data_IF_283966220074
#
_entry.id   IF_283966220074
#
_cell.length_a   1.000
_cell.length_b   1.000
_cell.length_c   1.000
_cell.angle_alpha   90.00
_cell.angle_beta   90.00
_cell.angle_gamma   90.00
#
_symmetry.space_group_name_H-M   'P 1'
#
loop_
_entity.id
_entity.type
_entity.pdbx_description
1 polymer ?
#
# COMPACT_ATOMS: atom_id res chain seq x y z
N UNK A 1 -1.13 3.83 6.47
CA UNK A 1 -2.09 3.79 5.49
C UNK A 1 -2.37 2.90 4.80
N UNK A 2 -3.17 2.95 4.55
CA UNK A 2 -4.13 1.69 4.21
C UNK A 2 -4.12 2.28 2.25
N UNK A 3 -3.49 0.87 1.68
CA UNK A 3 -4.46 1.49 0.04
C UNK A 3 -5.41 0.41 -0.40
N UNK A 4 -5.67 0.77 -1.00
CA UNK A 4 -7.40 -0.22 -1.74
C UNK A 4 -7.21 -0.14 -3.16
N UNK A 5 -7.47 -1.08 -4.15
CA UNK A 5 -7.34 -0.98 -5.62
C UNK A 5 -8.83 -1.73 -5.52
N UNK A 6 -9.87 -1.10 -7.07
CA UNK A 6 -10.80 -0.72 -6.71
C UNK A 6 -10.98 -1.03 -8.97
N UNK A 7 -11.77 -2.34 -9.13
CA UNK A 7 -12.43 -2.03 -10.64
C UNK A 7 -13.84 -1.71 -10.76
N UNK A 8 -14.05 -1.06 -11.23
CA UNK A 8 -15.45 -0.56 -11.63
C UNK A 8 -15.65 -1.13 -13.01
N UNK A 9 -16.35 -2.14 -13.31
CA UNK A 9 -16.39 -2.66 -14.87
C UNK A 9 -17.95 -2.83 -15.38
N UNK A 10 -18.14 -2.94 -16.90
CA UNK A 10 -19.61 -3.43 -17.16
C UNK A 10 -19.26 -4.05 -18.81
N UNK A 11 -20.25 -5.22 -19.12
CA UNK A 11 -20.00 -5.84 -20.34
C UNK A 11 -21.13 -6.12 -20.36
N UNK A 12 -21.08 -5.97 -22.34
CA UNK A 12 -22.49 -6.32 -23.04
C UNK A 12 -22.43 -6.39 -24.83
N UNK A 13 -23.66 -6.92 -25.18
CA UNK A 13 -23.14 -6.74 -26.46
C UNK A 13 -23.41 -5.41 -26.97
N UNK A 14 -24.22 -4.45 -26.87
CA UNK A 14 -24.81 -3.06 -27.20
C UNK A 14 -23.73 -1.74 -26.29
N UNK A 15 -22.96 -1.24 -27.05
CA UNK A 15 -22.02 -0.13 -26.49
C UNK A 15 -22.36 1.01 -25.60
N UNK A 16 -23.94 1.43 -26.04
CA UNK A 16 -24.57 2.01 -25.15
C UNK A 16 -24.90 2.00 -24.29
N UNK A 17 -25.56 0.46 -24.01
CA UNK A 17 -25.78 -0.06 -22.81
C UNK A 17 -25.02 -0.59 -21.89
N UNK A 18 -23.83 -0.95 -22.53
CA UNK A 18 -22.27 -0.92 -21.17
C UNK A 18 -22.31 0.32 -21.25
N UNK A 19 -21.92 1.05 -21.80
CA UNK A 19 -21.59 2.60 -21.51
C UNK A 19 -23.09 3.18 -20.33
N UNK A 20 -24.01 3.07 -20.34
CA UNK A 20 -24.97 3.25 -19.20
C UNK A 20 -25.20 2.55 -17.92
N UNK A 21 -24.81 0.78 -17.90
CA UNK A 21 -24.57 0.13 -16.92
C UNK A 21 -22.98 0.77 -16.20
N UNK A 22 -22.25 1.14 -16.99
CA UNK A 22 -21.12 1.11 -16.58
C UNK A 22 -20.79 2.66 -15.56
N UNK A 23 -21.58 3.66 -16.40
CA UNK A 23 -21.68 4.79 -15.85
C UNK A 23 -22.23 5.41 -14.48
N UNK A 24 -23.23 4.04 -14.57
CA UNK A 24 -24.21 4.32 -13.30
C UNK A 24 -23.05 3.59 -12.06
N UNK A 25 -22.61 2.82 -12.05
CA UNK A 25 -21.48 2.22 -11.00
C UNK A 25 -20.76 2.78 -10.71
N UNK A 26 -19.71 3.16 -11.57
CA UNK A 26 -18.83 4.59 -11.64
C UNK A 26 -19.31 5.90 -11.10
N UNK A 27 -20.94 6.24 -11.12
CA UNK A 27 -20.80 7.28 -10.33
C UNK A 27 -21.37 6.97 -8.83
N UNK A 28 -21.58 6.12 -8.40
CA UNK A 28 -22.19 5.34 -6.83
C UNK A 28 -20.71 5.33 -6.73
N UNK A 29 -19.89 4.63 -7.41
CA UNK A 29 -18.32 4.20 -6.08
C UNK A 29 -17.60 5.69 -6.76
N UNK A 30 -17.80 6.30 -6.96
CA UNK A 30 -17.26 7.65 -7.38
C UNK A 30 -17.37 8.65 -5.99
N UNK A 31 -19.48 8.75 -6.06
CA UNK A 31 -20.02 9.30 -4.99
C UNK A 31 -19.07 8.90 -3.19
N UNK A 32 -19.35 7.66 -3.15
CA UNK A 32 -18.78 7.26 -1.62
C UNK A 32 -17.73 7.27 -1.69
N UNK A 33 -16.54 7.25 -2.79
CA UNK A 33 -15.13 6.95 -2.50
C UNK A 33 -14.46 8.87 -2.45
N UNK A 34 -15.52 9.60 -2.34
CA UNK A 34 -15.32 11.22 -2.53
C UNK A 34 -15.81 11.34 -0.85
N UNK A 35 -14.99 11.11 0.22
CA UNK A 35 -14.97 11.47 1.40
C UNK A 35 -13.65 12.20 2.13
N UNK A 36 -13.64 12.79 3.21
CA UNK A 36 -12.36 13.61 3.69
C UNK A 36 -11.48 12.94 3.66
N UNK A 37 -12.15 11.51 4.55
CA UNK A 37 -11.11 10.19 4.56
C UNK A 37 -10.69 9.49 4.07
N UNK A 38 -10.42 9.55 2.72
CA UNK A 38 -9.84 8.99 1.41
C UNK A 38 -9.24 10.05 0.60
N UNK A 39 -8.15 9.12 0.40
CA UNK A 39 -7.54 9.69 -1.29
C UNK A 39 -7.97 9.32 -2.34
N UNK A 40 -8.80 9.25 -2.93
CA UNK A 40 -9.24 8.40 -4.19
C UNK A 40 -8.70 9.20 -5.55
N UNK A 41 -8.26 8.41 -6.15
CA UNK A 41 -7.42 9.03 -7.25
C UNK A 41 -7.95 7.60 -8.48
N UNK A 42 -8.64 8.00 -9.78
CA UNK A 42 -8.81 7.27 -10.71
C UNK A 42 -7.50 7.09 -11.19
N UNK A 43 -7.02 5.83 -11.97
CA UNK A 43 -6.22 5.79 -12.29
C UNK A 43 -5.95 5.54 -13.65
N UNK A 44 -6.82 4.68 -14.37
CA UNK A 44 -6.87 4.31 -15.68
C UNK A 44 -8.96 3.95 -15.70
N UNK A 45 -9.29 4.45 -17.16
CA UNK A 45 -10.06 4.30 -17.38
C UNK A 45 -10.37 4.15 -19.03
N UNK A 46 -11.21 2.70 -19.54
CA UNK A 46 -11.04 2.48 -21.02
C UNK A 46 -12.35 1.82 -21.22
N UNK A 47 -12.62 2.20 -22.07
CA UNK A 47 -13.25 1.19 -22.97
C UNK A 47 -13.34 0.71 -24.27
N UNK A 48 -13.57 -0.92 -24.67
CA UNK A 48 -13.09 -1.63 -25.49
C UNK A 48 -13.88 -2.51 -26.38
N UNK A 49 -14.00 -3.29 -27.43
CA UNK A 49 -14.40 -3.90 -28.13
C UNK A 49 -14.30 -5.45 -27.81
N UNK A 50 -14.87 -6.53 -27.21
CA UNK A 50 -14.70 -7.62 -26.99
C UNK A 50 -14.89 -8.30 -28.30
N UNK A 51 -13.50 -9.24 -28.23
CA UNK A 51 -13.23 -10.22 -29.38
C UNK A 51 -12.97 -12.05 -28.59
N UNK A 52 -13.92 -12.78 -29.75
CA UNK A 52 -13.67 -13.84 -29.36
C UNK A 52 -13.03 -14.70 -30.84
N UNK A 53 -11.80 -15.72 -30.32
CA UNK A 53 -11.25 -16.16 -31.47
C UNK A 53 -11.74 -17.52 -31.32
N UNK A 54 -12.78 -18.21 -32.82
CA UNK A 54 -12.97 -19.46 -32.93
C UNK A 54 -12.35 -19.58 -34.14
N UNK A 55 -11.98 -21.15 -34.63
CA UNK A 55 -10.97 -21.29 -35.34
C UNK A 55 -10.42 -20.47 -36.26
N UNK A 56 -9.30 -19.54 -35.89
CA UNK A 56 -8.73 -18.97 -36.38
C UNK A 56 -9.07 -17.69 -36.46
N UNK A 57 -10.94 -17.46 -36.76
CA UNK A 57 -11.66 -16.65 -37.06
C UNK A 57 -11.85 -15.54 -35.96
N UNK A 58 -11.50 -13.94 -36.18
CA UNK A 58 -11.72 -13.07 -35.06
C UNK A 58 -13.73 -12.92 -35.25
N UNK A 59 -14.12 -12.93 -34.14
CA UNK A 59 -15.69 -12.28 -34.24
C UNK A 59 -15.96 -11.24 -33.23
N UNK A 60 -16.43 -9.93 -33.01
CA UNK A 60 -16.58 -9.25 -32.03
C UNK A 60 -17.63 -9.73 -31.07
N UNK A 61 -17.96 -10.22 -29.99
CA UNK A 61 -18.65 -10.29 -29.62
C UNK A 61 -19.28 -9.45 -28.33
N UNK A 62 -18.93 -8.25 -28.39
CA UNK A 62 -19.60 -6.99 -27.41
C UNK A 62 -18.49 -5.71 -27.03
N UNK A 63 -18.79 -5.65 -26.23
CA UNK A 63 -18.18 -4.07 -25.23
C UNK A 63 -17.57 -4.60 -23.76
N UNK A 64 -16.79 -3.89 -23.20
CA UNK A 64 -16.35 -3.83 -21.95
C UNK A 64 -16.03 -2.12 -21.62
N UNK A 65 -16.60 -2.12 -20.60
CA UNK A 65 -15.74 -0.46 -20.18
C UNK A 65 -15.37 -0.66 -18.53
N UNK A 66 -14.08 -0.01 -18.79
CA UNK A 66 -13.76 -0.67 -16.84
C UNK A 66 -12.74 0.43 -16.55
N UNK A 67 -12.83 1.04 -14.98
CA UNK A 67 -12.33 1.90 -14.27
C UNK A 67 -11.34 1.40 -13.50
N UNK A 68 -10.26 1.71 -13.21
CA UNK A 68 -9.32 0.91 -11.95
C UNK A 68 -9.41 2.55 -11.02
N UNK A 69 -9.74 2.23 -9.91
CA UNK A 69 -9.60 3.52 -8.85
C UNK A 69 -8.37 2.66 -7.65
N UNK A 70 -7.75 3.99 -7.11
CA UNK A 70 -6.83 4.03 -6.04
C UNK A 70 -7.45 4.64 -5.02
N UNK A 71 -7.39 3.86 -3.92
CA UNK A 71 -8.16 4.44 -2.61
C UNK A 71 -7.34 4.69 -1.66
N UNK A 72 -6.77 5.50 -0.82
CA UNK A 72 -6.01 5.54 0.24
C UNK A 72 -6.57 6.25 1.50
N UNK A 73 -6.22 5.61 2.89
CA UNK A 73 -6.77 5.97 4.16
C UNK A 73 -5.67 5.79 5.18
N UNK A 74 -5.41 6.45 5.99
CA UNK A 74 -5.37 6.24 7.63
C UNK A 74 -6.51 5.75 8.44
N UNK A 75 -7.96 6.17 8.15
CA UNK A 75 -8.93 5.15 8.41
C UNK A 75 -8.85 4.23 8.31
N UNK A 76 -8.80 2.92 8.98
CA UNK A 76 -8.60 1.70 8.19
C UNK A 76 -9.99 1.54 8.61
N UNK A 77 -10.80 1.50 9.35
CA UNK A 77 -12.12 1.16 9.73
C UNK A 77 -13.25 2.09 8.39
N UNK A 78 -13.12 2.73 8.63
CA UNK A 78 -13.48 3.78 7.24
C UNK A 78 -13.56 3.13 5.48
N UNK A 79 -12.08 2.90 5.27
CA UNK A 79 -11.64 2.17 4.18
C UNK A 79 -12.43 0.35 4.11
N UNK A 80 -12.41 -0.05 5.13
CA UNK A 80 -12.91 -1.71 5.20
C UNK A 80 -14.91 -1.35 5.31
N UNK A 81 -15.16 -0.08 5.33
CA UNK A 81 -16.45 -0.20 5.39
C UNK A 81 -17.00 0.34 3.41
N UNK A 82 -16.06 1.25 3.28
CA UNK A 82 -16.27 1.41 2.03
C UNK A 82 -16.24 0.46 0.68
N UNK A 83 -14.89 -0.85 1.49
CA UNK A 83 -14.95 -2.05 0.73
C UNK A 83 -16.42 -2.61 0.93
N UNK A 84 -16.16 -3.26 2.17
CA UNK A 84 -18.06 -3.66 1.99
C UNK A 84 -18.88 -2.85 1.26
N UNK A 85 -19.44 -1.53 1.57
CA UNK A 85 -20.29 -0.85 0.49
C UNK A 85 -20.28 -0.72 -0.85
N UNK A 86 -19.17 -0.72 -1.58
CA UNK A 86 -18.60 -0.96 -2.80
C UNK A 86 -18.94 -2.59 -3.49
N UNK A 87 -19.38 -3.55 -2.88
CA UNK A 87 -19.31 -4.98 -2.87
C UNK A 87 -20.34 -5.57 -4.55
N UNK A 88 -21.20 -4.35 -4.69
CA UNK A 88 -22.43 -4.63 -6.03
C UNK A 88 -21.55 -3.59 -6.81
N UNK A 89 -21.14 -2.80 -6.30
CA UNK A 89 -20.73 -1.58 -7.88
C UNK A 89 -19.26 -1.80 -8.11
N UNK A 90 -18.40 -2.27 -6.80
CA UNK A 90 -16.70 -2.32 -7.50
C UNK A 90 -16.37 -3.51 -7.23
N UNK A 91 -15.41 -3.95 -7.63
CA UNK A 91 -14.36 -5.10 -7.21
C UNK A 91 -13.08 -4.66 -6.40
N UNK A 92 -13.25 -5.19 -5.29
CA UNK A 92 -11.90 -5.23 -4.69
C UNK A 92 -11.48 -6.01 -5.53
N UNK A 93 -9.37 -5.40 -6.27
CA UNK A 93 -8.61 -6.42 -6.78
C UNK A 93 -7.65 -6.40 -5.71
N UNK A 94 -7.20 -5.66 -4.66
CA UNK A 94 -5.65 -5.53 -3.70
C UNK A 94 -6.51 -4.14 -2.48
N UNK A 95 -5.30 -4.91 -1.69
CA UNK A 95 -5.47 -4.30 -0.05
C UNK A 95 -4.29 -4.43 0.46
N UNK A 96 -3.60 -3.25 0.49
CA UNK A 96 -1.92 -3.35 1.49
C UNK A 96 -2.16 -2.31 2.35
N UNK A 97 -0.68 -2.28 3.37
CA UNK A 97 -0.45 -1.40 4.19
C UNK A 97 0.57 -0.67 4.10
N UNK A 98 1.19 0.34 4.09
CA UNK A 98 2.38 1.31 4.14
C UNK A 98 2.26 2.31 4.94
N UNK A 99 3.75 2.65 5.29
CA UNK A 99 3.53 3.58 6.18
C UNK A 99 3.85 4.94 5.62
N UNK A 100 2.80 6.33 5.97
CA UNK A 100 2.34 7.03 4.50
C UNK A 100 4.07 7.82 4.53
N UNK A 101 3.97 8.88 3.39
CA UNK A 101 5.30 9.54 3.09
C UNK A 101 5.98 9.89 4.00
N UNK A 102 4.75 10.94 4.83
CA UNK A 102 5.45 12.07 5.75
C UNK A 102 5.85 11.26 7.19
N UNK A 103 4.94 10.27 7.54
CA UNK A 103 6.06 9.46 8.73
C UNK A 103 7.40 8.46 8.10
N UNK A 104 7.42 8.26 7.56
CA UNK A 104 8.86 7.91 7.06
C UNK A 104 9.70 8.72 6.86
N UNK A 105 9.61 10.16 6.17
CA UNK A 105 10.19 11.02 6.07
C UNK A 105 10.83 11.41 7.29
N UNK A 106 9.90 11.81 8.05
CA UNK A 106 9.81 12.25 9.82
C UNK A 106 10.93 11.11 10.59
N UNK A 107 10.54 9.76 10.08
CA UNK A 107 11.43 8.59 10.90
C UNK A 107 12.97 8.59 10.36
N UNK A 108 13.04 9.12 8.83
CA UNK A 108 14.57 8.81 8.60
C UNK A 108 14.97 10.39 8.68
N UNK A 109 14.57 11.29 9.33
CA UNK A 109 15.58 12.36 9.92
C UNK A 109 16.13 12.24 11.24
N UNK A 110 14.76 12.16 12.04
CA UNK A 110 15.20 11.22 13.32
C UNK A 110 16.30 10.10 13.25
N UNK A 111 16.48 9.35 12.47
CA UNK A 111 17.37 7.87 12.31
C UNK A 111 18.37 9.02 11.52
N UNK A 112 18.49 10.03 10.75
CA UNK A 112 19.86 10.28 10.30
C UNK A 112 20.40 10.89 11.49
N UNK A 113 19.69 12.22 12.19
CA UNK A 113 20.21 12.75 13.30
C UNK A 113 20.62 11.37 14.59
N UNK A 114 20.34 10.65 14.81
CA UNK A 114 20.67 9.56 15.75
C UNK A 114 22.02 8.86 15.20
N UNK A 115 21.92 8.52 14.10
CA UNK A 115 23.15 7.92 13.56
C UNK A 115 24.65 9.00 13.09
N UNK A 116 24.66 10.20 13.15
CA UNK A 116 25.52 10.85 13.23
C UNK A 116 25.99 11.38 14.38
N UNK A 117 24.98 11.45 15.52
CA UNK A 117 25.46 11.15 16.67
C UNK A 117 26.17 10.24 17.52
N UNK A 118 25.70 8.87 17.33
CA UNK A 118 26.48 7.92 17.85
C UNK A 118 28.06 7.60 16.58
N UNK A 119 28.03 8.40 15.67
CA UNK A 119 29.07 8.33 14.94
C UNK A 119 30.38 9.29 15.56
N UNK A 120 29.37 10.30 15.70
CA UNK A 120 30.09 11.70 16.62
C UNK A 120 30.91 10.98 17.73
N UNK A 121 30.01 10.45 18.70
CA UNK A 121 30.16 9.67 20.26
C UNK A 121 31.58 8.46 19.57
N UNK A 122 31.39 7.82 19.29
CA UNK A 122 32.08 6.40 18.64
C UNK A 122 33.61 6.84 18.11
N UNK A 123 33.52 8.39 17.61
CA UNK A 123 34.96 8.63 16.71
C UNK A 123 35.42 9.66 17.68
N UNK A 124 34.76 9.80 19.39
CA UNK A 124 34.95 10.70 20.26
C UNK A 124 36.02 9.67 20.98
N UNK A 125 35.09 8.85 21.43
CA UNK A 125 36.04 7.58 22.47
C UNK A 125 36.86 6.97 21.88
N UNK A 126 37.10 6.54 20.68
CA UNK A 126 38.39 6.26 19.90
C UNK A 126 38.88 7.28 20.04
N UNK A 127 39.29 8.31 19.77
CA UNK A 127 40.57 9.54 19.74
C UNK A 127 40.96 9.46 21.87
N UNK A 128 39.85 9.43 22.00
CA UNK A 128 40.58 9.67 24.02
C UNK A 128 41.21 7.91 24.17
N UNK A 129 40.52 7.17 23.30
CA UNK A 129 41.19 5.69 23.62
C UNK A 129 42.70 5.57 23.36
N UNK A 130 42.91 6.53 22.33
CA UNK A 130 44.26 6.52 21.42
C UNK A 130 44.92 7.51 22.09
N UNK A 131 44.47 8.39 22.90
CA UNK A 131 45.59 9.19 23.47
C UNK A 131 45.16 10.42 23.30
N UNK A 132 44.24 10.73 21.94
CA UNK A 132 44.45 12.19 21.05
C UNK A 132 42.96 13.21 21.91
N UNK A 133 43.34 14.28 22.16
CA UNK A 133 41.98 14.86 22.75
C UNK A 133 41.33 15.51 21.40
N UNK A 134 41.60 15.67 20.22
CA UNK A 134 40.66 15.80 19.61
C UNK A 134 40.58 15.33 18.18
N UNK A 135 39.15 15.50 17.59
CA UNK A 135 39.70 14.59 16.15
C UNK A 135 38.50 15.63 15.40
N UNK A 136 38.69 15.53 13.79
CA UNK A 136 38.40 16.08 12.87
C UNK A 136 37.50 14.98 11.68
N UNK A 137 36.18 15.28 11.69
CA UNK A 137 35.36 14.51 10.58
C UNK A 137 36.17 14.93 8.83
N UNK A 138 36.30 13.91 8.38
CA UNK A 138 36.71 13.96 7.26
C UNK A 138 36.32 14.01 5.91
N UNK A 139 35.04 12.65 6.11
CA UNK A 139 33.94 12.47 5.44
C UNK A 139 33.25 11.75 6.48
N UNK A 140 31.78 12.10 5.95
CA UNK A 140 30.75 11.40 6.30
C UNK A 140 29.93 10.99 4.98
N UNK A 141 29.50 9.68 5.10
CA UNK A 141 28.82 9.49 4.14
C UNK A 141 27.42 8.44 4.74
N UNK A 142 26.18 9.24 4.17
CA UNK A 142 24.87 8.49 4.86
C UNK A 142 24.74 7.65 3.71
N UNK A 143 24.66 5.92 3.76
CA UNK A 143 24.75 4.92 3.28
C UNK A 143 23.11 4.72 3.27
N UNK A 144 22.70 3.79 1.99
CA UNK A 144 21.53 3.37 1.98
C UNK A 144 20.60 3.11 3.28
N UNK A 145 19.07 3.85 2.87
CA UNK A 145 18.04 3.28 3.54
C UNK A 145 17.76 2.20 3.64
N UNK A 146 17.67 1.13 3.98
CA UNK A 146 17.39 0.37 4.17
C UNK A 146 15.74 0.06 4.40
N UNK A 147 15.15 -0.68 4.06
CA UNK A 147 13.34 -1.05 4.27
C UNK A 147 13.19 -2.74 4.33
N UNK A 148 12.88 -2.57 5.05
CA UNK A 148 11.72 -4.02 5.82
C UNK A 148 10.43 -4.37 5.97
N UNK A 149 9.59 -4.93 5.54
CA UNK A 149 8.59 -5.18 6.03
C UNK A 149 8.70 -6.28 7.22
N UNK A 150 8.28 -5.99 8.22
CA UNK A 150 8.24 -6.87 9.51
C UNK A 150 6.94 -7.37 9.88
N UNK A 151 6.09 -8.46 9.31
CA UNK A 151 4.71 -9.60 9.59
C UNK A 151 3.76 -8.96 9.54
N UNK A 152 3.39 -9.30 8.49
CA UNK A 152 2.06 -8.98 8.05
C UNK A 152 0.82 -10.06 7.94
N UNK A 153 1.83 -11.17 7.02
CA UNK A 153 1.04 -12.11 6.29
C UNK A 153 0.97 -13.48 7.21
N UNK A 154 1.99 -13.65 7.97
CA UNK A 154 2.54 -14.90 8.59
C UNK A 154 1.61 -15.01 10.18
N UNK A 155 0.96 -14.11 10.66
CA UNK A 155 0.37 -14.60 11.74
C UNK A 155 -0.94 -14.80 11.26
N UNK A 156 -1.75 -14.27 10.28
CA UNK A 156 -3.04 -14.70 9.47
C UNK A 156 -3.00 -16.48 9.14
N UNK A 157 -2.10 -16.39 8.65
CA UNK A 157 -1.63 -17.76 8.07
C UNK A 157 -1.31 -18.94 9.13
N UNK A 158 -1.29 -18.38 10.14
CA UNK A 158 -1.07 -19.38 11.46
C UNK A 158 -2.33 -19.14 12.60
N UNK A 159 -2.76 -18.40 12.67
CA UNK A 159 -4.48 -18.11 13.20
C UNK A 159 -5.42 -18.70 12.23
N UNK A 160 -5.27 -19.14 10.92
CA UNK A 160 -6.51 -19.89 10.29
C UNK A 160 -6.25 -21.11 10.08
N UNK A 161 -5.23 -21.87 10.89
CA UNK A 161 -4.65 -23.40 11.37
C UNK A 161 -5.09 -23.52 11.94
N UNK A 162 -5.72 -22.73 13.56
CA UNK A 162 -5.71 -22.86 14.46
C UNK A 162 -7.12 -22.65 15.30
N UNK A 163 -7.93 -22.51 13.75
CA UNK A 163 -9.33 -22.27 14.36
C UNK A 163 -10.18 -23.79 13.80
N UNK A 164 -11.30 -24.68 14.49
CA UNK A 164 -11.92 -25.39 13.74
C UNK A 164 -12.89 -25.21 12.85
N UNK A 165 -12.55 -25.72 11.61
CA UNK A 165 -14.04 -25.04 10.72
C UNK A 165 -15.10 -25.33 10.76
N UNK A 166 -15.65 -25.44 12.07
CA UNK A 166 -17.65 -25.30 12.66
C UNK A 166 -17.38 -23.94 13.14
N UNK A 167 -16.41 -23.08 13.64
CA UNK A 167 -16.12 -21.69 14.08
C UNK A 167 -15.99 -20.41 12.97
N UNK A 168 -15.25 -20.75 11.81
CA UNK A 168 -15.33 -20.16 10.15
C UNK A 168 -16.38 -19.68 9.97
N UNK A 169 -17.51 -20.63 9.47
CA UNK A 169 -18.43 -20.08 8.99
C UNK A 169 -19.61 -19.39 10.14
N UNK A 170 -19.26 -19.17 11.43
CA UNK A 170 -20.20 -18.11 11.92
C UNK A 170 -19.60 -16.71 12.65
N UNK A 171 -18.53 -16.32 11.83
CA UNK A 171 -17.62 -15.05 12.19
C UNK A 171 -17.42 -14.35 11.24
N UNK A 172 -17.76 -14.44 9.87
CA UNK A 172 -17.31 -13.94 8.85
C UNK A 172 -18.53 -12.74 8.58
N UNK A 173 -19.02 -12.11 9.62
CA UNK A 173 -20.40 -11.34 9.26
C UNK A 173 -19.60 -9.67 9.54
N UNK A 174 -18.52 -9.24 9.89
CA UNK A 174 -17.90 -8.46 9.94
C UNK A 174 -16.47 -8.39 9.04
N UNK A 175 -15.91 -8.17 8.30
CA UNK A 175 -14.75 -8.30 7.03
C UNK A 175 -13.46 -9.01 7.95
N UNK A 176 -12.64 -9.24 7.35
CA UNK A 176 -11.43 -10.14 7.69
C UNK A 176 -10.82 -8.55 8.29
N UNK A 177 -10.05 -9.01 9.24
CA UNK A 177 -9.55 -7.84 10.10
C UNK A 177 -8.24 -7.10 9.77
N UNK A 178 -8.47 -6.17 9.59
CA UNK A 178 -7.21 -5.79 8.74
C UNK A 178 -6.08 -5.59 10.13
N UNK A 179 -5.08 -6.10 10.05
CA UNK A 179 -4.07 -5.84 10.96
C UNK A 179 -2.53 -5.44 10.21
N UNK A 180 -2.35 -4.53 10.16
CA UNK A 180 -1.22 -3.18 9.46
C UNK A 180 -0.01 -4.19 10.54
N UNK A 181 1.13 -4.48 9.37
CA UNK A 181 2.21 -5.21 9.65
C UNK A 181 3.33 -4.08 10.47
N UNK A 182 4.25 -3.90 11.00
CA UNK A 182 5.69 -3.25 10.65
C UNK A 182 6.47 -3.12 10.39
N UNK A 183 7.16 -2.02 9.80
CA UNK A 183 7.94 -1.53 8.89
C UNK A 183 9.09 -1.26 9.73
N UNK A 184 10.40 -1.75 9.29
CA UNK A 184 11.37 -1.33 9.81
C UNK A 184 12.78 -0.47 8.58
N UNK A 185 13.09 0.72 9.55
CA UNK A 185 14.16 1.52 8.51
C UNK A 185 15.07 1.28 9.63
N UNK A 186 15.77 1.10 8.47
CA UNK A 186 17.50 1.05 8.84
C UNK A 186 18.43 2.21 8.23
N UNK A 187 19.10 2.66 9.05
CA UNK A 187 20.26 3.49 8.20
C UNK A 187 21.65 3.03 8.45
N UNK A 188 22.60 3.25 7.84
CA UNK A 188 24.10 2.84 8.09
C UNK A 188 24.78 4.28 7.67
N UNK A 189 25.46 4.45 8.76
CA UNK A 189 26.74 5.88 8.73
C UNK A 189 28.15 5.59 8.23
N UNK A 190 28.52 5.40 7.40
CA UNK A 190 30.36 5.36 7.18
C UNK A 190 31.05 6.63 6.83
N UNK A 191 32.29 6.89 7.89
CA UNK A 191 32.67 7.77 7.95
C UNK A 191 34.73 7.79 8.41
N UNK A 192 35.27 8.51 7.68
CA UNK A 192 36.90 8.43 8.50
C UNK A 192 36.80 10.34 9.23
N UNK A 193 37.55 9.62 9.98
CA UNK A 193 38.28 11.16 11.08
C UNK A 193 39.90 10.96 11.12
N UNK A 194 40.35 12.14 11.40
CA UNK A 194 41.38 12.45 11.45
C UNK A 194 41.66 12.88 12.75
N UNK A 195 42.74 12.25 13.48
CA UNK A 195 43.21 12.15 15.04
C UNK A 195 44.67 13.59 14.96
#
# INVERSE_FOLDING_TARGET
TMTAYFSVNAEGKDRQTVNQAFMKKFNQFNKISQNSKFKAELMERNASPRYQYTNGKRTQTGWEEHAYFKVESKDFEALNRLIADSINIAVLENSSFSVSKEKREETVDQLSKAVILRFKDRAQNLAQTLGFSSYKIVKLNLGHIGNRQVGGDFAHAKMLRAIPAAEVAAGIKDGIPASPGSEEISLTVNGSVQM
#
